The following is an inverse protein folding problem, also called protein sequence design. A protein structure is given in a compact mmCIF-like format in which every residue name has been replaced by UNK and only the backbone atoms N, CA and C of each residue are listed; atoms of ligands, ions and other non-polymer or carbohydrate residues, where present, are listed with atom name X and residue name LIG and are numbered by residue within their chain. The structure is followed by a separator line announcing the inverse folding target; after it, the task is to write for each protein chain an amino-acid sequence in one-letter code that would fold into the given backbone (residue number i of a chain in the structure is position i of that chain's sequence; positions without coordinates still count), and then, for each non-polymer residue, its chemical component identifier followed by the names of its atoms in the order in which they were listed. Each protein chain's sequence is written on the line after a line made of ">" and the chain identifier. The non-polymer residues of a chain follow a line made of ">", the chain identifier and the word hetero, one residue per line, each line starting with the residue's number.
data_IF_429692280882
#
_entry.id   IF_429692280882
#
_cell.length_a   1.000
_cell.length_b   1.000
_cell.length_c   1.000
_cell.angle_alpha   90.00
_cell.angle_beta   90.00
_cell.angle_gamma   90.00
#
_symmetry.space_group_name_H-M   'P 1'
#
loop_
_entity.id
_entity.type
_entity.pdbx_description
1 polymer ?
#
# COMPACT_ATOMS: atom_id res chain seq x y z
N UNK A 1 -26.18 70.58 -29.88
CA UNK A 1 -26.11 69.18 -29.93
C UNK A 1 -24.96 69.10 -29.06
N UNK A 2 -25.31 67.84 -28.19
CA UNK A 2 -24.64 67.20 -26.67
C UNK A 2 -23.81 65.93 -27.71
N UNK A 3 -22.39 65.81 -27.06
CA UNK A 3 -21.85 64.39 -27.31
C UNK A 3 -20.72 64.95 -26.39
N UNK A 4 -20.30 63.76 -25.19
CA UNK A 4 -20.28 63.61 -23.97
C UNK A 4 -18.71 63.02 -24.44
N UNK A 5 -17.80 62.99 -23.27
CA UNK A 5 -16.08 62.01 -23.12
C UNK A 5 -16.74 61.09 -22.25
N UNK A 6 -16.31 59.79 -23.08
CA UNK A 6 -16.50 58.33 -22.77
C UNK A 6 -15.23 58.10 -21.87
N UNK A 7 -15.24 58.13 -20.27
CA UNK A 7 -14.55 57.69 -19.33
C UNK A 7 -14.51 56.15 -19.36
N UNK A 8 -13.78 55.59 -19.56
CA UNK A 8 -13.22 54.15 -19.24
C UNK A 8 -12.94 53.83 -17.94
N UNK A 9 -13.27 53.59 -17.03
CA UNK A 9 -12.97 53.67 -15.41
C UNK A 9 -12.50 52.11 -15.72
N UNK A 10 -11.08 52.06 -15.10
CA UNK A 10 -10.09 50.92 -14.50
C UNK A 10 -10.60 50.06 -13.90
N UNK A 11 -11.13 49.37 -14.55
CA UNK A 11 -11.73 47.80 -13.70
C UNK A 11 -10.57 46.83 -13.34
N UNK A 12 -9.38 47.04 -12.85
CA UNK A 12 -8.33 46.28 -12.58
C UNK A 12 -7.68 46.06 -10.77
N UNK A 13 -8.24 46.69 -10.26
CA UNK A 13 -7.45 46.94 -8.47
C UNK A 13 -8.24 45.88 -7.63
N UNK A 14 -9.04 45.27 -8.00
CA UNK A 14 -10.21 44.45 -7.21
C UNK A 14 -9.48 42.77 -7.44
N UNK A 15 -8.97 42.56 -8.75
CA UNK A 15 -8.67 41.49 -8.30
C UNK A 15 -6.89 41.44 -7.60
N UNK A 16 -6.17 42.24 -7.90
CA UNK A 16 -4.58 42.49 -6.76
C UNK A 16 -4.92 42.67 -5.54
N UNK A 17 -5.84 43.14 -4.78
CA UNK A 17 -6.38 43.02 -3.27
C UNK A 17 -6.97 41.65 -2.76
N UNK A 18 -6.64 41.02 -3.52
CA UNK A 18 -7.54 39.54 -3.20
C UNK A 18 -6.42 38.93 -3.00
N UNK A 19 -5.76 38.60 -4.02
CA UNK A 19 -4.26 38.18 -4.14
C UNK A 19 -3.58 38.38 -2.83
N UNK A 20 -2.56 39.38 -2.48
CA UNK A 20 -1.66 39.84 -1.33
C UNK A 20 -2.16 39.17 -0.08
N UNK A 21 -3.81 39.34 0.43
CA UNK A 21 -3.82 38.87 1.61
C UNK A 21 -4.12 37.44 1.67
N UNK A 22 -4.21 36.78 0.80
CA UNK A 22 -5.02 35.07 0.49
C UNK A 22 -3.22 34.60 0.76
N UNK A 23 -2.37 34.89 -0.06
CA UNK A 23 -0.84 34.21 -0.28
C UNK A 23 -0.38 34.37 1.04
N UNK A 24 -0.38 35.39 1.86
CA UNK A 24 0.33 35.79 3.22
C UNK A 24 -0.30 34.65 4.18
N UNK A 25 -1.79 34.28 4.17
CA UNK A 25 -2.66 33.95 4.54
C UNK A 25 -2.44 32.21 4.45
N UNK A 26 -2.34 32.13 3.37
CA UNK A 26 -1.33 30.05 2.41
C UNK A 26 0.21 29.91 3.51
N UNK A 27 0.68 31.04 3.23
CA UNK A 27 2.03 30.89 3.92
C UNK A 27 2.22 30.54 5.28
N UNK A 28 1.47 31.18 6.12
CA UNK A 28 0.68 31.28 7.39
C UNK A 28 0.62 30.12 8.18
N UNK A 29 -0.67 29.19 6.66
CA UNK A 29 -1.26 27.64 7.20
C UNK A 29 -0.26 26.83 7.09
N UNK A 30 0.75 27.00 6.15
CA UNK A 30 1.91 26.13 5.60
C UNK A 30 3.01 26.20 6.52
N UNK A 31 3.27 27.03 7.06
CA UNK A 31 4.18 27.08 8.35
C UNK A 31 3.57 26.38 9.55
N UNK A 32 2.58 26.37 9.89
CA UNK A 32 1.81 25.70 10.76
C UNK A 32 2.10 24.38 10.91
N UNK A 33 1.49 24.03 9.41
CA UNK A 33 1.86 22.31 9.09
C UNK A 33 3.32 21.90 9.40
N UNK A 34 4.17 23.09 8.33
CA UNK A 34 5.47 22.30 8.97
C UNK A 34 5.91 22.05 10.14
N UNK A 35 5.68 23.12 11.24
CA UNK A 35 5.38 23.51 12.64
C UNK A 35 5.36 21.90 13.07
N UNK A 36 3.75 21.70 12.57
CA UNK A 36 3.31 20.56 12.88
C UNK A 36 4.10 19.13 12.72
N UNK A 37 4.40 19.34 11.73
CA UNK A 37 5.41 17.79 11.35
C UNK A 37 6.44 18.25 11.68
N UNK A 38 7.49 18.86 12.72
CA UNK A 38 8.74 18.88 12.46
C UNK A 38 8.78 19.00 14.19
N UNK A 39 8.27 19.50 14.92
CA UNK A 39 7.92 19.96 16.09
C UNK A 39 7.09 19.54 16.75
N UNK A 40 6.19 19.24 16.80
CA UNK A 40 5.06 18.71 17.48
C UNK A 40 4.67 17.34 17.99
N UNK A 41 5.11 17.01 19.07
CA UNK A 41 4.64 15.20 19.85
C UNK A 41 3.82 14.96 20.31
N UNK A 42 2.66 15.77 20.33
CA UNK A 42 1.40 15.88 21.57
C UNK A 42 0.29 15.85 20.39
N UNK A 43 -0.39 14.69 20.24
CA UNK A 43 -1.63 14.50 19.52
C UNK A 43 -2.60 15.47 19.72
N UNK A 44 -2.97 15.93 20.82
CA UNK A 44 -3.51 16.70 21.29
C UNK A 44 -3.81 18.42 20.45
N UNK A 45 -2.65 18.93 20.90
CA UNK A 45 -1.63 20.02 20.05
C UNK A 45 -2.03 20.04 18.29
N UNK A 46 -1.24 18.71 18.24
CA UNK A 46 -1.49 18.53 16.56
C UNK A 46 -3.22 18.81 16.33
N UNK A 47 -3.94 18.36 16.65
CA UNK A 47 -5.27 18.31 16.93
C UNK A 47 -5.88 19.77 16.90
N UNK A 48 -5.82 20.59 17.72
CA UNK A 48 -5.86 22.07 17.88
C UNK A 48 -5.50 22.59 16.21
N UNK A 49 -3.92 22.75 15.99
CA UNK A 49 -3.30 23.01 14.92
C UNK A 49 -4.01 22.38 13.53
N UNK A 50 -4.28 21.45 13.99
CA UNK A 50 -4.86 20.62 12.29
C UNK A 50 -6.46 21.59 11.95
N UNK A 51 -7.11 21.72 13.21
CA UNK A 51 -8.60 22.34 13.10
C UNK A 51 -8.47 23.68 12.92
N UNK A 52 -7.44 24.27 13.86
CA UNK A 52 -7.34 26.09 12.96
C UNK A 52 -6.86 25.89 11.75
N UNK A 53 -6.12 24.92 11.15
CA UNK A 53 -5.32 25.07 9.64
C UNK A 53 -6.94 25.31 8.97
N UNK A 54 -7.43 23.99 9.18
CA UNK A 54 -8.54 23.62 8.27
C UNK A 54 -9.95 24.59 8.78
N UNK A 55 -10.14 25.36 9.50
CA UNK A 55 -10.86 26.45 9.76
C UNK A 55 -10.17 28.03 8.98
N UNK A 56 -8.76 28.10 8.93
CA UNK A 56 -8.05 29.10 8.37
C UNK A 56 -8.81 29.17 6.93
N UNK A 57 -8.08 28.16 6.74
CA UNK A 57 -8.40 27.07 4.93
C UNK A 57 -9.84 27.42 3.86
N UNK A 58 -10.75 27.34 5.20
CA UNK A 58 -12.24 27.36 5.00
C UNK A 58 -12.84 28.48 4.67
N UNK A 59 -11.90 29.40 5.51
CA UNK A 59 -12.40 30.98 5.67
C UNK A 59 -11.82 31.41 4.11
N UNK A 60 -10.59 31.09 3.67
CA UNK A 60 -10.05 31.57 2.24
C UNK A 60 -10.37 30.69 1.16
N UNK A 61 -11.49 29.59 0.95
CA UNK A 61 -12.21 28.89 0.15
C UNK A 61 -11.26 28.17 -0.41
N UNK A 62 -10.25 27.55 0.12
CA UNK A 62 -9.19 26.72 0.13
C UNK A 62 -9.52 25.58 1.48
N UNK A 63 -8.85 24.26 0.45
CA UNK A 63 -9.26 22.80 1.70
C UNK A 63 -8.01 22.44 2.38
N UNK A 64 -7.81 22.22 3.40
CA UNK A 64 -6.70 21.70 3.85
C UNK A 64 -6.08 20.61 3.39
N UNK A 65 -7.15 19.63 2.97
CA UNK A 65 -6.80 18.60 1.79
C UNK A 65 -5.71 18.78 0.61
N UNK A 66 -5.99 19.86 -0.27
CA UNK A 66 -4.98 20.62 -1.42
C UNK A 66 -3.23 20.89 -0.23
N UNK A 67 -3.76 21.48 0.37
CA UNK A 67 -2.33 22.23 1.49
C UNK A 67 -1.43 21.18 1.81
N UNK A 68 -1.83 19.48 2.35
CA UNK A 68 -1.64 18.79 2.80
C UNK A 68 -0.48 17.97 2.33
N UNK A 69 -1.75 17.80 0.86
CA UNK A 69 -1.09 16.64 -0.27
C UNK A 69 -0.22 17.72 -1.47
N UNK A 70 0.15 19.09 -1.45
CA UNK A 70 0.47 19.56 -2.31
C UNK A 70 2.62 19.33 -2.10
N UNK A 71 2.95 19.17 -3.38
CA UNK A 71 4.38 18.48 -3.30
C UNK A 71 5.25 19.54 -4.07
N UNK A 72 4.56 21.30 -3.78
CA UNK A 72 5.64 22.00 -4.16
C UNK A 72 6.67 22.10 -3.83
N UNK A 73 7.03 21.45 -2.91
CA UNK A 73 8.60 21.68 -2.21
C UNK A 73 9.23 20.18 -1.89
N UNK A 74 8.46 19.31 -3.29
CA UNK A 74 9.66 17.90 -3.51
C UNK A 74 8.59 17.18 -2.66
N UNK A 75 8.27 17.34 -1.60
CA UNK A 75 7.52 16.43 -0.76
C UNK A 75 6.54 16.79 0.34
N UNK A 76 4.81 16.35 0.14
CA UNK A 76 3.74 16.86 0.88
C UNK A 76 4.18 16.90 2.26
N UNK A 77 3.85 17.32 2.87
CA UNK A 77 3.46 17.17 4.54
C UNK A 77 3.25 15.69 4.99
N UNK A 78 2.47 15.36 4.23
CA UNK A 78 1.95 13.69 4.43
C UNK A 78 3.25 12.58 4.27
N UNK A 79 3.89 13.14 2.94
CA UNK A 79 4.73 12.39 3.45
C UNK A 79 6.07 12.27 4.03
N UNK A 80 6.04 13.56 4.57
CA UNK A 80 7.06 13.84 5.90
C UNK A 80 6.68 13.13 7.14
N UNK A 81 5.96 13.31 7.26
CA UNK A 81 5.21 12.91 8.69
C UNK A 81 5.11 10.89 8.68
N UNK A 82 4.93 10.66 7.13
CA UNK A 82 4.69 9.16 7.53
C UNK A 82 6.40 8.72 7.18
N UNK A 83 7.19 9.02 7.16
CA UNK A 83 8.78 8.94 7.54
C UNK A 83 9.22 9.61 8.69
N UNK A 84 8.78 10.46 9.44
CA UNK A 84 9.20 11.23 11.00
C UNK A 84 8.23 10.03 12.05
N UNK A 85 7.06 9.05 11.07
CA UNK A 85 6.12 8.59 12.14
C UNK A 85 6.79 7.28 12.66
N UNK A 86 7.25 7.33 14.13
CA UNK A 86 7.87 5.94 14.67
C UNK A 86 6.49 4.79 14.70
N UNK A 87 6.41 3.91 14.37
CA UNK A 87 5.51 2.77 14.64
C UNK A 87 5.60 2.14 16.01
N UNK A 88 6.39 2.52 16.88
CA UNK A 88 6.46 1.89 18.22
C UNK A 88 5.72 2.96 19.42
N UNK A 89 6.00 4.08 18.65
CA UNK A 89 5.00 5.63 19.44
C UNK A 89 4.04 5.82 18.68
N UNK A 90 2.71 5.63 19.91
CA UNK A 90 1.55 5.67 19.77
C UNK A 90 0.95 7.01 19.57
N UNK A 91 1.98 8.01 20.23
CA UNK A 91 1.77 9.22 20.15
C UNK A 91 2.14 10.10 18.58
N UNK A 92 3.16 9.28 17.89
CA UNK A 92 3.28 9.58 16.52
C UNK A 92 2.20 8.79 15.40
N UNK A 93 1.51 7.58 16.00
CA UNK A 93 0.14 7.07 15.10
C UNK A 93 -0.93 7.43 15.37
N UNK A 94 -1.08 8.28 16.23
CA UNK A 94 -2.22 9.46 16.74
C UNK A 94 -2.15 10.80 15.64
N UNK A 95 -0.56 11.16 15.60
CA UNK A 95 -0.66 12.50 14.97
C UNK A 95 -0.76 12.24 13.58
N UNK A 96 -0.57 11.11 13.06
CA UNK A 96 -0.27 10.68 11.80
C UNK A 96 -1.51 10.33 11.38
N UNK A 97 -2.34 9.54 12.15
CA UNK A 97 -3.77 9.24 11.94
C UNK A 97 -4.75 10.61 11.96
N UNK A 98 -4.51 11.74 12.56
CA UNK A 98 -4.88 12.52 12.50
C UNK A 98 -5.08 13.32 11.09
N UNK A 99 -3.72 13.30 11.03
CA UNK A 99 -3.03 14.23 9.60
C UNK A 99 -3.76 13.02 8.50
N UNK A 100 -3.99 12.27 8.76
CA UNK A 100 -4.65 11.52 7.43
C UNK A 100 -6.33 12.07 7.11
N UNK A 101 -6.81 11.87 8.30
CA UNK A 101 -8.43 12.22 8.49
C UNK A 101 -8.41 13.30 7.55
N UNK A 102 -7.49 14.21 8.20
CA UNK A 102 -8.12 15.71 7.20
C UNK A 102 -7.36 16.17 5.32
N UNK A 103 -6.38 14.78 5.16
CA UNK A 103 -6.50 14.52 3.79
C UNK A 103 -7.22 14.54 3.12
N UNK A 104 -8.31 13.28 3.64
CA UNK A 104 -9.52 12.66 2.89
C UNK A 104 -10.46 13.42 2.90
N UNK A 105 -10.68 14.83 3.09
CA UNK A 105 -12.13 15.44 3.51
C UNK A 105 -12.59 15.67 1.95
N UNK A 106 -12.16 15.74 0.70
CA UNK A 106 -13.01 16.01 -0.52
C UNK A 106 -12.92 14.26 -0.66
N UNK A 107 -13.97 13.86 -1.30
CA UNK A 107 -14.05 12.81 -2.14
C UNK A 107 -13.55 13.07 -3.78
N UNK A 108 -13.31 14.08 -3.80
CA UNK A 108 -12.99 14.70 -4.98
C UNK A 108 -11.28 14.34 -5.38
N UNK A 109 -10.71 14.50 -3.96
CA UNK A 109 -9.56 14.66 -3.71
C UNK A 109 -8.72 13.24 -3.99
N UNK A 110 -8.67 12.55 -4.91
CA UNK A 110 -7.60 11.32 -5.08
C UNK A 110 -6.65 11.54 -4.01
N UNK A 111 -6.72 11.36 -2.65
CA UNK A 111 -5.05 11.25 -1.64
C UNK A 111 -3.91 10.74 -2.82
N UNK A 112 -3.59 11.12 -2.77
CA UNK A 112 -2.01 10.62 -3.58
C UNK A 112 -1.65 9.52 -2.97
N UNK A 113 -2.64 8.60 -3.01
CA UNK A 113 -1.92 6.85 -2.81
C UNK A 113 -0.59 6.62 -2.76
N UNK A 114 -0.04 7.29 -4.00
CA UNK A 114 1.08 7.28 -4.54
C UNK A 114 2.12 8.04 -3.42
N UNK A 115 1.94 8.83 -2.53
CA UNK A 115 2.67 9.19 -1.91
C UNK A 115 2.54 8.52 -0.57
N UNK A 116 2.07 8.61 -0.14
CA UNK A 116 1.63 7.85 1.17
C UNK A 116 2.87 6.37 1.44
N UNK A 117 2.10 4.95 -0.10
CA UNK A 117 3.16 4.49 -1.06
C UNK A 117 4.22 4.59 -1.49
N UNK A 118 4.90 5.40 -1.54
CA UNK A 118 6.03 6.29 -1.40
C UNK A 118 6.79 6.44 -0.28
N UNK A 119 6.20 7.29 0.46
CA UNK A 119 6.67 7.50 1.99
C UNK A 119 7.06 5.77 2.60
N UNK A 120 6.35 4.85 2.53
CA UNK A 120 6.12 3.76 3.05
C UNK A 120 7.58 3.27 2.55
N UNK A 121 7.41 3.07 1.04
CA UNK A 121 8.61 2.14 0.35
C UNK A 121 9.79 2.90 0.86
N UNK A 122 10.26 3.91 1.07
CA UNK A 122 11.22 4.73 1.01
C UNK A 122 11.74 4.79 2.96
N UNK A 123 10.91 4.23 3.94
CA UNK A 123 10.76 4.12 5.44
C UNK A 123 11.31 2.11 5.43
N UNK A 124 10.70 1.66 4.31
CA UNK A 124 10.48 0.19 4.45
C UNK A 124 9.79 -0.38 5.64
N UNK A 125 9.44 0.08 6.29
CA UNK A 125 8.50 -0.07 7.45
C UNK A 125 7.03 -0.82 7.15
N UNK A 126 7.26 -2.33 6.89
CA UNK A 126 6.08 -3.12 6.75
C UNK A 126 4.67 -2.59 7.64
N UNK A 127 5.28 -2.71 9.01
CA UNK A 127 4.46 -2.42 10.28
C UNK A 127 3.50 -0.78 10.17
N UNK A 128 4.75 -0.27 9.57
CA UNK A 128 3.46 1.38 9.62
C UNK A 128 2.73 1.21 8.05
N UNK A 129 3.05 0.60 7.60
CA UNK A 129 2.17 0.12 5.84
C UNK A 129 1.07 -0.25 6.12
N UNK A 130 1.36 -1.31 6.93
CA UNK A 130 -0.40 -2.13 7.97
C UNK A 130 -1.16 -1.17 8.70
N UNK A 131 -0.13 -0.44 9.32
CA UNK A 131 -1.69 0.50 10.07
C UNK A 131 -1.92 1.74 9.18
N UNK A 132 -1.50 2.48 8.56
CA UNK A 132 -2.32 3.28 7.27
C UNK A 132 -2.66 2.21 6.23
N UNK A 133 -2.49 1.24 5.80
CA UNK A 133 -3.52 0.40 5.34
C UNK A 133 -4.77 0.00 5.99
N UNK A 134 -5.17 -0.07 7.20
CA UNK A 134 -5.93 -0.50 8.19
C UNK A 134 -6.50 0.69 8.62
N UNK A 135 -5.94 1.96 8.53
CA UNK A 135 -7.00 3.30 8.58
C UNK A 135 -8.37 3.10 7.60
N UNK A 136 -9.81 3.58 8.00
CA UNK A 136 -10.92 3.77 7.27
C UNK A 136 -10.04 4.77 5.79
N UNK A 137 -9.35 5.86 6.07
CA UNK A 137 -8.96 6.87 5.18
C UNK A 137 -8.42 5.65 4.07
N UNK A 138 -7.37 5.02 4.11
CA UNK A 138 -6.90 4.42 3.01
C UNK A 138 -8.07 3.49 2.52
N UNK A 139 -8.51 3.12 2.90
CA UNK A 139 -9.27 1.90 2.01
C UNK A 139 -10.51 3.14 1.24
N UNK A 140 -11.08 3.86 1.57
CA UNK A 140 -11.53 4.72 0.32
C UNK A 140 -11.33 5.28 -0.72
N UNK A 141 -10.35 5.04 -0.93
CA UNK A 141 -9.07 4.90 -2.23
C UNK A 141 -8.48 3.61 -3.15
N UNK A 142 -8.89 2.41 -2.06
CA UNK A 142 -8.67 1.31 -2.79
C UNK A 142 -9.88 1.01 -3.30
N UNK A 143 -9.97 0.70 -4.85
CA UNK A 143 -11.24 0.26 -5.47
C UNK A 143 -12.09 -1.26 -4.90
N UNK A 144 -11.14 -2.07 -4.57
CA UNK A 144 -11.44 -3.81 -3.57
C UNK A 144 -12.03 -3.09 -2.57
N UNK A 145 -11.86 -2.20 -1.78
CA UNK A 145 -12.34 -2.39 -0.54
C UNK A 145 -13.65 -2.43 -0.36
N UNK A 146 -14.64 -2.24 -1.25
CA UNK A 146 -16.32 -1.50 -1.49
C UNK A 146 -16.68 -3.25 -1.37
N UNK A 147 -16.18 -3.92 -1.91
CA UNK A 147 -16.71 -5.39 -1.77
C UNK A 147 -16.08 -6.39 -0.98
N UNK A 148 -14.78 -6.14 -0.24
CA UNK A 148 -14.67 -6.68 1.31
C UNK A 148 -15.06 -6.06 2.31
N UNK A 149 -16.06 -4.70 2.05
CA UNK A 149 -16.62 -4.31 3.34
C UNK A 149 -18.44 -4.94 3.25
N UNK A 150 -18.68 -5.55 2.48
CA UNK A 150 -20.27 -6.48 2.52
C UNK A 150 -19.39 -7.72 3.17
N UNK A 151 -18.62 -8.12 3.04
CA UNK A 151 -17.65 -9.74 3.57
C UNK A 151 -17.38 -9.16 4.90
N UNK A 152 -16.99 -8.16 5.40
CA UNK A 152 -15.93 -7.93 6.64
C UNK A 152 -16.79 -6.88 7.55
N UNK A 153 -18.15 -7.42 7.96
CA UNK A 153 -18.70 -6.32 8.50
C UNK A 153 -17.94 -5.89 9.76
N UNK A 154 -17.13 -4.60 10.21
CA UNK A 154 -16.49 -4.30 11.01
C UNK A 154 -15.90 -4.72 12.27
N UNK A 155 -15.52 -6.20 12.13
CA UNK A 155 -14.88 -7.05 12.76
C UNK A 155 -13.61 -6.45 12.88
N UNK A 156 -13.00 -6.70 13.40
CA UNK A 156 -11.53 -6.36 14.28
C UNK A 156 -10.74 -7.27 13.73
N UNK A 157 -10.93 -8.61 12.56
CA UNK A 157 -10.55 -9.15 11.71
C UNK A 157 -9.89 -8.75 10.56
N UNK A 158 -8.69 -8.14 10.42
CA UNK A 158 -8.15 -7.28 9.01
C UNK A 158 -7.12 -8.20 8.38
N UNK A 159 -6.48 -7.89 7.26
CA UNK A 159 -5.87 -9.00 6.48
C UNK A 159 -4.23 -8.31 7.33
N UNK A 160 -3.75 -9.68 7.61
CA UNK A 160 -2.23 -8.99 7.96
C UNK A 160 -1.28 -9.79 7.41
N UNK A 161 -0.26 -9.16 7.35
CA UNK A 161 1.11 -9.40 6.69
C UNK A 161 2.25 -9.20 7.55
N UNK A 162 2.88 -9.90 7.36
CA UNK A 162 4.03 -10.10 8.73
C UNK A 162 5.16 -10.29 7.43
N UNK A 163 5.91 -9.59 7.42
CA UNK A 163 7.42 -9.63 6.81
C UNK A 163 8.54 -9.71 7.33
N UNK A 164 9.45 -10.52 7.32
CA UNK A 164 10.54 -11.21 7.91
C UNK A 164 11.76 -11.12 6.67
N UNK A 165 12.53 -10.42 7.20
CA UNK A 165 14.21 -10.41 6.58
C UNK A 165 14.80 -11.41 6.97
N UNK A 166 15.03 -12.51 5.96
CA UNK A 166 16.28 -13.30 6.24
C UNK A 166 17.75 -12.84 5.60
N UNK A 167 18.49 -12.80 6.53
CA UNK A 167 20.38 -13.03 6.11
C UNK A 167 20.31 -13.99 6.01
N UNK A 168 21.00 -14.38 4.95
CA UNK A 168 21.54 -15.73 4.62
C UNK A 168 23.07 -15.34 4.92
N UNK A 169 23.55 -15.83 6.13
CA UNK A 169 24.65 -15.88 6.74
C UNK A 169 25.74 -14.55 6.63
N UNK A 170 25.55 -13.40 7.92
CA UNK A 170 25.94 -11.83 7.95
C UNK A 170 27.34 -11.98 7.71
N UNK A 171 28.28 -13.14 8.10
CA UNK A 171 29.58 -13.43 7.81
C UNK A 171 30.22 -13.44 6.38
N UNK A 172 29.57 -13.30 5.26
CA UNK A 172 30.41 -13.26 3.90
C UNK A 172 29.45 -11.78 3.00
N UNK A 173 28.76 -11.15 3.86
CA UNK A 173 28.61 -9.91 3.30
C UNK A 173 29.82 -8.95 2.90
N UNK A 174 31.05 -8.88 1.87
CA UNK A 174 31.67 -8.09 1.67
C UNK A 174 30.80 -6.74 1.18
N UNK A 175 31.07 -5.93 1.44
CA UNK A 175 30.68 -4.44 1.07
C UNK A 175 30.44 -4.09 -0.35
N UNK A 176 30.71 -4.85 -1.01
CA UNK A 176 30.38 -3.94 -2.91
C UNK A 176 29.51 -5.09 -3.41
N UNK A 177 28.65 -6.38 -3.01
CA UNK A 177 27.68 -6.89 -3.18
C UNK A 177 26.58 -5.91 -2.91
N UNK A 178 25.37 -5.70 -2.82
CA UNK A 178 24.10 -5.25 -2.72
C UNK A 178 23.52 -6.70 -2.60
N UNK A 179 24.04 -7.38 -1.82
CA UNK A 179 23.65 -8.93 -1.16
C UNK A 179 21.78 -8.54 -1.04
N UNK A 180 20.66 -8.98 -2.03
CA UNK A 180 19.89 -9.05 -2.47
C UNK A 180 19.40 -9.25 -1.17
N UNK A 181 18.67 -8.85 -0.26
CA UNK A 181 18.43 -9.95 1.75
C UNK A 181 17.19 -10.99 0.82
N UNK A 182 16.92 -11.81 1.59
CA UNK A 182 15.82 -12.49 1.53
C UNK A 182 15.02 -11.98 2.13
N UNK A 183 13.26 -12.15 2.38
CA UNK A 183 12.41 -12.38 2.97
C UNK A 183 11.34 -13.18 2.70
N UNK A 184 10.56 -13.56 3.75
CA UNK A 184 9.62 -13.88 4.12
C UNK A 184 7.81 -13.22 4.25
N UNK A 185 7.34 -13.63 3.39
CA UNK A 185 5.92 -12.81 3.73
C UNK A 185 4.89 -13.64 4.54
N UNK A 186 4.20 -13.87 5.52
CA UNK A 186 3.23 -15.02 6.31
C UNK A 186 2.18 -13.58 5.94
N UNK A 187 1.10 -14.47 5.62
CA UNK A 187 -0.50 -13.38 5.46
C UNK A 187 -1.62 -14.45 6.30
N UNK A 188 -2.13 -13.46 6.47
CA UNK A 188 -3.23 -13.95 7.57
C UNK A 188 -4.12 -13.57 6.89
N UNK A 189 -5.29 -14.08 5.64
CA UNK A 189 -6.71 -14.04 5.46
C UNK A 189 -8.03 -13.86 6.06
N UNK A 190 -8.72 -13.38 6.86
CA UNK A 190 -9.90 -13.82 7.33
C UNK A 190 -11.33 -13.97 6.06
N UNK A 191 -11.73 -14.84 6.19
CA UNK A 191 -12.89 -15.24 5.59
C UNK A 191 -12.57 -15.53 3.94
N UNK A 192 -11.38 -15.59 4.00
CA UNK A 192 -11.03 -15.95 2.59
C UNK A 192 -11.73 -16.41 1.57
N UNK A 193 -12.15 -17.35 1.34
CA UNK A 193 -13.42 -18.40 0.75
C UNK A 193 -14.45 -17.57 0.65
N UNK A 194 -15.11 -16.87 1.59
CA UNK A 194 -16.51 -16.47 1.41
C UNK A 194 -15.98 -14.97 0.80
N UNK A 195 -14.94 -14.49 0.61
CA UNK A 195 -14.52 -13.02 -0.17
C UNK A 195 -14.16 -13.75 -1.38
N UNK A 196 -13.30 -15.18 -1.56
CA UNK A 196 -13.14 -15.46 -3.33
C UNK A 196 -14.77 -15.63 -3.68
N UNK A 197 -15.37 -16.43 -3.33
CA UNK A 197 -16.49 -16.32 -3.76
C UNK A 197 -17.39 -15.51 -4.50
N UNK A 198 -17.33 -13.95 -3.80
CA UNK A 198 -18.17 -12.78 -3.16
C UNK A 198 -17.38 -12.07 -4.55
N UNK A 199 -16.04 -11.84 -4.46
CA UNK A 199 -15.56 -10.63 -4.80
C UNK A 199 -15.21 -11.06 -6.33
N UNK A 200 -14.69 -12.92 -6.18
CA UNK A 200 -13.79 -13.25 -7.20
C UNK A 200 -12.23 -12.78 -7.15
N UNK A 201 -11.46 -12.21 -6.17
CA UNK A 201 -10.62 -11.19 -6.22
C UNK A 201 -10.39 -10.90 -5.04
N UNK A 202 -9.27 -11.55 -4.41
CA UNK A 202 -8.08 -11.03 -3.00
C UNK A 202 -7.02 -10.16 -3.33
N UNK A 203 -7.03 -9.14 -2.59
CA UNK A 203 -5.87 -8.19 -2.80
C UNK A 203 -4.92 -7.58 -1.81
N UNK A 204 -3.78 -8.33 -1.58
CA UNK A 204 -2.99 -8.09 -0.47
C UNK A 204 -1.62 -7.18 -1.01
N UNK A 205 -1.13 -5.87 -0.27
CA UNK A 205 -0.20 -5.26 -0.22
C UNK A 205 0.88 -4.88 0.41
N UNK A 206 1.63 -5.23 0.19
CA UNK A 206 2.91 -5.16 1.51
C UNK A 206 4.43 -4.91 0.95
N UNK A 207 5.15 -4.18 1.58
CA UNK A 207 6.41 -3.73 1.82
C UNK A 207 7.30 -4.80 2.39
N UNK A 208 8.50 -4.93 1.16
CA UNK A 208 9.60 -5.20 1.44
C UNK A 208 10.88 -5.08 0.71
N UNK A 209 12.02 -4.91 1.05
CA UNK A 209 13.12 -4.51 0.39
C UNK A 209 12.73 -3.02 -0.17
N UNK A 210 12.59 -2.08 0.69
CA UNK A 210 12.07 -1.03 -0.23
C UNK A 210 11.28 -0.51 -1.82
N UNK A 211 10.44 -2.00 -1.77
CA UNK A 211 9.44 -2.38 -2.91
C UNK A 211 7.99 -2.57 -2.60
N UNK A 212 6.95 -1.95 -2.96
CA UNK A 212 5.33 -2.69 -2.77
C UNK A 212 5.44 -3.83 -3.67
N UNK A 213 4.91 -4.74 -3.18
CA UNK A 213 4.49 -6.02 -3.97
C UNK A 213 3.27 -6.16 -3.34
N UNK A 214 2.40 -6.91 -4.69
CA UNK A 214 0.73 -7.02 -4.43
C UNK A 214 0.49 -8.55 -4.84
N UNK A 215 -0.02 -9.22 -4.02
CA UNK A 215 -0.38 -10.77 -3.56
C UNK A 215 -1.90 -10.45 -4.30
N UNK A 216 -2.45 -10.86 -5.29
CA UNK A 216 -4.06 -11.54 -5.68
C UNK A 216 -4.27 -12.40 -5.96
N UNK A 217 -4.79 -12.99 -5.49
CA UNK A 217 -5.67 -14.43 -5.76
C UNK A 217 -6.86 -14.26 -6.47
N UNK A 218 -7.26 -14.12 -7.49
CA UNK A 218 -8.20 -14.51 -8.40
C UNK A 218 -8.94 -15.68 -9.07
N UNK A 219 -10.53 -15.61 -8.72
CA UNK A 219 -11.18 -16.89 -9.71
C UNK A 219 -11.57 -16.72 -11.00
N UNK A 220 -10.53 -17.68 -11.79
CA UNK A 220 -10.47 -17.79 -13.09
C UNK A 220 -11.65 -17.78 -14.07
N UNK A 221 -12.68 -18.50 -13.34
CA UNK A 221 -14.10 -18.01 -13.38
C UNK A 221 -14.64 -17.26 -14.23
N UNK A 222 -13.52 -16.20 -13.40
CA UNK A 222 -14.19 -14.68 -13.78
C UNK A 222 -13.40 -13.80 -14.47
N UNK A 223 -12.16 -14.30 -14.73
CA UNK A 223 -11.01 -13.51 -15.46
C UNK A 223 -11.24 -14.17 -17.13
N UNK A 224 -11.98 -13.49 -17.76
CA UNK A 224 -12.20 -13.50 -19.21
C UNK A 224 -11.00 -12.90 -20.29
N UNK A 225 -9.87 -12.13 -19.34
CA UNK A 225 -8.40 -11.85 -20.10
C UNK A 225 -7.50 -12.12 -19.21
N UNK A 226 -6.31 -12.68 -19.58
CA UNK A 226 -5.41 -12.18 -18.97
C UNK A 226 -4.91 -11.18 -19.39
N UNK A 227 -4.85 -10.32 -18.55
CA UNK A 227 -3.46 -8.98 -18.72
C UNK A 227 -2.14 -9.06 -17.81
N UNK A 228 -1.14 -9.18 -18.33
CA UNK A 228 -0.05 -8.67 -17.96
C UNK A 228 1.24 -10.10 -17.71
N UNK A 229 1.86 -9.93 -17.90
CA UNK A 229 3.11 -11.12 -16.94
C UNK A 229 2.73 -12.20 -15.80
N UNK A 230 1.73 -12.66 -15.93
CA UNK A 230 1.12 -13.38 -14.46
C UNK A 230 1.70 -14.33 -14.43
N UNK A 231 2.33 -14.78 -13.14
CA UNK A 231 2.60 -16.27 -12.91
C UNK A 231 1.43 -16.87 -12.33
N UNK A 232 0.97 -17.67 -12.82
CA UNK A 232 -0.38 -18.00 -12.47
C UNK A 232 0.17 -19.56 -11.64
N UNK A 233 -0.62 -19.52 -10.61
CA UNK A 233 -0.58 -20.87 -9.90
C UNK A 233 -1.96 -21.54 -9.30
N UNK A 234 -2.07 -22.42 -9.79
CA UNK A 234 -2.96 -23.41 -9.46
C UNK A 234 -3.13 -24.36 -8.10
N UNK A 235 -3.64 -24.44 -7.26
CA UNK A 235 -3.34 -24.86 -6.06
C UNK A 235 -4.36 -26.39 -6.15
N UNK A 236 -4.04 -27.35 -6.19
CA UNK A 236 -5.04 -28.22 -5.98
C UNK A 236 -5.83 -28.19 -4.51
N UNK A 237 -7.10 -27.90 -4.59
CA UNK A 237 -7.97 -27.79 -3.22
C UNK A 237 -7.89 -29.44 -3.59
N UNK A 238 -7.41 -29.57 -2.10
CA UNK A 238 -7.89 -31.34 -1.52
C UNK A 238 -9.37 -31.12 -0.58
N UNK A 239 -10.73 -31.70 -1.10
CA UNK A 239 -11.55 -31.84 -0.21
C UNK A 239 -11.89 -33.29 -0.29
N UNK A 240 -12.02 -34.09 0.70
CA UNK A 240 -11.85 -35.55 0.97
C UNK A 240 -12.57 -36.38 0.27
N UNK A 241 -11.84 -36.72 -0.93
CA UNK A 241 -12.71 -37.44 -1.85
C UNK A 241 -13.48 -37.17 -3.28
N UNK A 242 -13.50 -35.88 -3.16
CA UNK A 242 -14.14 -35.24 -4.70
C UNK A 242 -13.60 -33.96 -5.39
N UNK A 243 -13.05 -34.32 -6.47
CA UNK A 243 -12.02 -33.39 -6.96
C UNK A 243 -13.22 -32.79 -8.05
N UNK A 244 -14.12 -32.09 -7.13
CA UNK A 244 -14.63 -30.86 -8.12
C UNK A 244 -14.10 -29.72 -7.64
N UNK A 245 -12.29 -29.58 -7.89
CA UNK A 245 -11.47 -28.68 -7.13
C UNK A 245 -11.69 -27.13 -7.95
N UNK A 246 -12.52 -26.08 -7.04
CA UNK A 246 -12.22 -24.89 -6.95
C UNK A 246 -11.01 -24.65 -7.29
N UNK A 247 -10.62 -24.20 -8.63
CA UNK A 247 -9.13 -23.66 -9.09
C UNK A 247 -9.15 -22.31 -8.94
N UNK A 248 -7.80 -21.93 -7.81
CA UNK A 248 -7.66 -20.24 -7.85
C UNK A 248 -6.35 -20.08 -8.67
N UNK A 249 -6.36 -18.77 -9.21
CA UNK A 249 -4.94 -18.44 -9.27
C UNK A 249 -4.61 -17.04 -8.45
N UNK A 250 -3.20 -17.71 -8.19
CA UNK A 250 -2.42 -16.76 -7.31
C UNK A 250 -1.65 -16.00 -8.34
N UNK A 251 -0.98 -14.54 -8.06
CA UNK A 251 -0.70 -14.05 -8.91
C UNK A 251 0.13 -13.34 -8.04
N UNK A 252 1.59 -12.80 -8.36
CA UNK A 252 2.60 -11.86 -7.50
C UNK A 252 2.96 -10.65 -8.56
N UNK A 253 2.68 -9.51 -8.21
CA UNK A 253 3.32 -8.42 -9.09
C UNK A 253 4.13 -7.44 -7.85
N UNK A 254 5.11 -6.75 -8.90
CA UNK A 254 5.68 -5.14 -8.46
C UNK A 254 5.00 -4.52 -9.17
N UNK A 255 4.26 -3.41 -8.36
CA UNK A 255 3.68 -2.33 -8.55
C UNK A 255 4.33 -1.12 -9.65
N UNK A 256 5.57 -1.62 -9.64
CA UNK A 256 6.24 -0.33 -10.24
C UNK A 256 6.41 -1.71 -12.08
N UNK A 257 5.67 -2.60 -12.44
CA UNK A 257 5.46 -3.15 -13.67
C UNK A 257 6.49 -4.31 -14.24
N UNK A 258 7.35 -4.45 -12.59
CA UNK A 258 8.46 -5.26 -13.26
C UNK A 258 8.47 -6.84 -12.93
N UNK A 259 7.88 -7.51 -13.80
CA UNK A 259 7.71 -9.19 -13.97
C UNK A 259 8.70 -10.12 -13.07
N UNK A 260 9.37 -10.29 -11.53
CA UNK A 260 10.42 -11.50 -11.53
C UNK A 260 9.94 -12.78 -11.71
N UNK A 261 11.48 -13.40 -12.27
CA UNK A 261 11.13 -14.85 -12.39
C UNK A 261 11.55 -15.49 -11.04
N UNK A 262 10.70 -16.57 -10.59
CA UNK A 262 10.62 -16.77 -9.25
C UNK A 262 10.70 -18.45 -9.22
N UNK A 263 11.94 -18.80 -8.20
CA UNK A 263 12.57 -20.28 -7.61
C UNK A 263 12.01 -20.57 -6.66
N UNK A 264 10.88 -21.40 -6.11
CA UNK A 264 9.56 -21.84 -5.37
C UNK A 264 10.27 -22.75 -4.28
N UNK A 265 9.17 -22.11 -2.95
CA UNK A 265 8.70 -23.22 -2.38
C UNK A 265 7.89 -22.14 -1.48
N UNK A 266 6.62 -22.45 -1.55
CA UNK A 266 5.07 -22.14 -1.28
C UNK A 266 4.91 -23.16 -0.09
N UNK A 267 4.70 -22.92 1.58
CA UNK A 267 4.33 -23.67 2.23
C UNK A 267 2.52 -22.88 2.83
N UNK A 268 1.96 -24.05 2.79
CA UNK A 268 0.60 -23.98 2.46
C UNK A 268 -0.01 -24.45 4.45
N UNK A 269 -0.44 -23.57 5.21
CA UNK A 269 -1.23 -24.24 6.13
C UNK A 269 -2.58 -23.33 6.15
N UNK A 270 -3.26 -24.70 6.25
CA UNK A 270 -4.72 -24.07 6.63
C UNK A 270 -5.31 -24.17 8.49
N UNK A 271 -5.51 -22.91 8.67
CA UNK A 271 -5.76 -22.98 10.65
C UNK A 271 -7.36 -22.34 10.07
N UNK A 272 -8.14 -23.58 9.80
CA UNK A 272 -9.49 -23.89 9.97
C UNK A 272 -10.05 -24.02 8.47
N UNK A 273 -11.36 -23.43 8.47
CA UNK A 273 -12.05 -23.28 7.13
C UNK A 273 -11.51 -21.87 6.53
N UNK A 274 -11.30 -20.86 7.48
CA UNK A 274 -10.92 -19.31 6.65
C UNK A 274 -10.18 -18.45 6.88
N UNK A 275 -8.94 -19.27 7.16
CA UNK A 275 -7.82 -18.21 7.44
C UNK A 275 -6.55 -19.37 7.11
N UNK A 276 -6.36 -18.66 5.77
CA UNK A 276 -5.02 -19.34 4.87
C UNK A 276 -3.80 -18.68 5.11
N UNK A 277 -2.64 -19.16 5.79
CA UNK A 277 -1.63 -18.83 6.35
C UNK A 277 -0.34 -19.29 5.26
N UNK A 278 -0.01 -18.28 4.53
CA UNK A 278 0.99 -18.76 2.96
C UNK A 278 2.30 -18.04 3.76
N UNK A 279 3.56 -18.43 3.31
CA UNK A 279 4.85 -18.23 3.43
C UNK A 279 5.66 -18.33 1.87
N UNK A 280 5.81 -16.91 1.67
CA UNK A 280 6.55 -16.41 0.32
C UNK A 280 8.17 -16.53 0.55
N UNK A 281 8.80 -17.65 0.17
CA UNK A 281 10.15 -17.16 0.59
C UNK A 281 10.93 -16.57 -0.92
N UNK A 282 11.57 -15.04 -1.00
CA UNK A 282 12.04 -14.62 -2.10
C UNK A 282 13.93 -15.35 -2.19
N UNK A 283 14.07 -15.32 -3.42
CA UNK A 283 15.47 -16.00 -3.49
C UNK A 283 16.15 -15.01 -4.29
N UNK A 284 17.27 -14.07 -4.46
CA UNK A 284 17.89 -13.21 -4.83
C UNK A 284 17.49 -14.32 -6.43
N UNK A 285 17.46 -14.13 -7.39
CA UNK A 285 17.83 -14.54 -8.64
C UNK A 285 18.65 -14.13 -9.77
N UNK A 286 19.80 -14.87 -9.62
CA UNK A 286 20.50 -14.76 -10.92
C UNK A 286 20.58 -13.69 -12.39
N UNK A 287 20.83 -12.82 -12.87
CA UNK A 287 20.44 -11.99 -13.84
C UNK A 287 20.75 -13.22 -15.12
N UNK A 288 19.61 -13.59 -15.38
CA UNK A 288 19.59 -14.10 -16.50
C UNK A 288 19.79 -13.21 -17.64
N UNK A 289 21.03 -13.85 -18.03
CA UNK A 289 21.32 -12.70 -19.58
C UNK A 289 20.12 -12.48 -20.90
N UNK A 290 20.23 -11.49 -20.93
CA UNK A 290 18.97 -11.73 -22.34
C UNK A 290 19.21 -11.47 -23.72
N UNK A 291 20.37 -13.11 -23.84
CA UNK A 291 20.21 -13.97 -25.00
C UNK A 291 20.16 -15.68 -24.68
N UNK A 292 19.57 -16.16 -25.58
CA UNK A 292 19.78 -17.46 -26.07
C UNK A 292 18.91 -18.45 -25.31
N UNK A 293 17.78 -18.74 -25.86
CA UNK A 293 17.16 -20.24 -25.26
C UNK A 293 18.64 -21.39 -25.59
N UNK A 294 18.00 -21.66 -25.22
CA UNK A 294 17.80 -23.55 -25.71
C UNK A 294 17.23 -24.35 -24.30
N UNK A 295 16.19 -25.03 -24.86
CA UNK A 295 16.21 -26.95 -24.10
C UNK A 295 15.76 -26.56 -22.97
N UNK A 296 14.51 -27.17 -22.61
CA UNK A 296 13.84 -27.47 -21.45
C UNK A 296 14.43 -28.78 -20.80
N UNK A 297 15.40 -29.25 -20.14
CA UNK A 297 15.66 -29.89 -19.49
C UNK A 297 14.69 -30.26 -18.26
N UNK A 298 13.74 -30.87 -17.91
CA UNK A 298 12.72 -30.89 -16.33
C UNK A 298 13.98 -32.25 -16.02
N UNK A 299 14.36 -32.13 -14.88
CA UNK A 299 15.33 -32.63 -13.82
C UNK A 299 13.92 -33.23 -13.07
N UNK A 300 13.57 -34.42 -13.43
CA UNK A 300 12.39 -35.02 -12.15
C UNK A 300 13.71 -35.63 -11.19
N UNK A 301 13.35 -34.59 -10.03
CA UNK A 301 14.31 -35.40 -8.93
C UNK A 301 13.70 -36.40 -8.10
N UNK A 302 13.05 -37.27 -8.14
CA UNK A 302 12.73 -38.13 -7.17
C UNK A 302 13.09 -38.31 -5.94
N UNK A 303 12.99 -38.17 -5.01
CA UNK A 303 13.34 -38.39 -3.24
C UNK A 303 12.69 -40.05 -2.91
N UNK A 304 13.18 -40.87 -3.20
CA UNK A 304 12.21 -42.50 -2.20
C UNK A 304 12.54 -42.16 -1.33
N UNK A 305 11.37 -42.27 -0.92
CA UNK A 305 10.77 -42.24 0.96
C UNK A 305 10.73 -43.66 1.04
N UNK A 306 11.46 -44.18 1.89
CA UNK A 306 11.31 -45.95 2.41
C UNK A 306 10.24 -46.14 3.20
N UNK A 307 9.04 -46.72 3.12
CA UNK A 307 8.09 -47.08 3.76
C UNK A 307 8.58 -48.05 4.80
N UNK A 308 8.51 -47.57 6.09
CA UNK A 308 8.66 -49.17 6.98
C UNK A 308 7.30 -49.51 7.42
N UNK A 309 6.69 -50.99 7.26
CA UNK A 309 5.44 -51.65 8.34
C UNK A 309 6.18 -51.99 9.41
N UNK A 310 5.32 -51.34 10.35
CA UNK A 310 5.40 -52.16 11.92
C UNK A 310 4.06 -52.89 11.62
N UNK A 311 3.85 -54.63 11.80
CA UNK A 311 2.84 -55.15 12.38
C UNK A 311 2.93 -55.12 13.60
N UNK A 312 2.47 -54.92 14.68
CA UNK A 312 2.14 -55.58 16.02
C UNK A 312 0.78 -55.12 15.95
#
# INVERSE_FOLDING_TARGET
>A
MSTSPSSRKSTNSLVQLIDSTFVDSLDVIEAAVNDLVNRVTSPEEASSILKECAFAARKYGCHLSLILQDTSDSQSPIFRTILQTNVNDESSLKILSLMLRYTVYLKLDNLKVSDVRRACIVKDDQPLFEFIRNTGYYKEFVPSAKADDLYLPRTDTRDKVMVQVKIEKPERVSSSSRNQAMFTAKFTVPMFQMRMRGSGKVELQFIAQGRMWCLTFNNPAQNMQPTRKTFTFSLPWRRNNEIAGDQWEISLFLTDGIALLWQKSCAETWKGRDEVELELLTRPGERFGSEGMPGTHMYKKTKDVPRRFVHT
#
